data_IF_358690426872
#
_entry.id   IF_358690426872
#
_cell.length_a   1.000
_cell.length_b   1.000
_cell.length_c   1.000
_cell.angle_alpha   90.00
_cell.angle_beta   90.00
_cell.angle_gamma   90.00
#
_symmetry.space_group_name_H-M   'P 1'
#
loop_
_entity.id
_entity.type
_entity.pdbx_description
1 polymer ?
#
# COMPACT_ATOMS: atom_id res chain seq x y z
N UNK A 1 24.86 2.31 -21.69
CA UNK A 1 24.01 1.61 -22.04
C UNK A 1 22.52 1.85 -20.99
N UNK A 2 22.93 2.77 -20.64
CA UNK A 2 21.88 3.48 -19.42
C UNK A 2 21.91 2.61 -18.15
N UNK A 3 22.83 2.22 -17.33
CA UNK A 3 23.52 1.31 -16.07
C UNK A 3 23.40 2.80 -15.41
N UNK A 4 22.64 2.76 -13.84
CA UNK A 4 23.39 3.88 -13.02
C UNK A 4 24.23 3.07 -12.21
N UNK A 5 24.91 4.38 -12.52
CA UNK A 5 26.61 4.25 -11.80
C UNK A 5 26.89 4.98 -10.39
N UNK A 6 26.47 5.93 -10.12
CA UNK A 6 26.10 6.77 -8.76
C UNK A 6 24.99 7.97 -8.71
N UNK A 7 24.57 7.77 -7.33
CA UNK A 7 24.06 8.75 -7.28
C UNK A 7 23.71 9.71 -5.86
N UNK A 8 23.19 11.25 -5.84
CA UNK A 8 23.37 11.95 -4.98
C UNK A 8 22.06 12.49 -4.89
N UNK A 9 22.00 12.51 -3.59
CA UNK A 9 20.16 12.81 -3.41
C UNK A 9 20.87 13.99 -2.03
N UNK A 10 20.22 15.02 -2.38
CA UNK A 10 19.72 16.13 -1.02
C UNK A 10 17.98 16.38 -0.85
N UNK A 11 17.70 15.58 0.67
CA UNK A 11 16.34 16.01 0.79
C UNK A 11 16.01 16.99 1.87
N UNK A 12 15.21 17.86 1.90
CA UNK A 12 15.04 19.32 2.25
C UNK A 12 13.54 18.94 3.14
N UNK A 13 13.08 18.51 3.98
CA UNK A 13 11.91 18.54 4.57
C UNK A 13 11.65 19.41 5.82
N UNK A 14 10.56 20.57 5.33
CA UNK A 14 9.84 21.23 6.48
C UNK A 14 9.24 20.37 7.41
N UNK A 15 9.57 21.09 8.77
CA UNK A 15 8.86 20.60 9.72
C UNK A 15 7.80 21.17 10.45
N UNK A 16 7.28 22.32 9.89
CA UNK A 16 6.94 23.29 10.55
C UNK A 16 7.44 23.62 12.00
N UNK A 17 6.83 24.19 12.94
CA UNK A 17 7.25 24.93 13.82
C UNK A 17 8.46 23.86 15.22
N UNK A 18 8.12 22.63 15.15
CA UNK A 18 9.06 21.88 15.62
C UNK A 18 9.55 20.72 14.96
N UNK A 19 10.81 20.39 15.52
CA UNK A 19 10.81 18.63 14.74
C UNK A 19 10.30 17.77 14.26
N UNK A 20 10.48 17.22 13.41
CA UNK A 20 9.51 15.54 13.26
C UNK A 20 9.18 15.41 11.81
N UNK A 21 9.83 16.12 10.72
CA UNK A 21 9.79 15.84 9.44
C UNK A 21 9.83 13.86 8.75
N UNK A 22 9.36 13.56 7.94
CA UNK A 22 9.45 12.47 7.69
C UNK A 22 10.99 12.24 6.60
N UNK A 23 12.22 12.66 7.44
CA UNK A 23 13.43 12.85 6.88
C UNK A 23 13.68 11.63 6.44
N UNK A 24 13.84 10.82 7.43
CA UNK A 24 14.42 9.51 7.55
C UNK A 24 13.20 8.11 6.30
N UNK A 25 12.19 8.37 6.32
CA UNK A 25 11.26 7.54 5.13
C UNK A 25 11.63 8.05 3.77
N UNK A 26 12.08 9.37 3.87
CA UNK A 26 12.22 10.17 2.03
C UNK A 26 13.41 9.33 1.91
N UNK A 27 14.71 9.82 3.15
CA UNK A 27 15.95 8.76 2.36
C UNK A 27 16.22 7.58 1.88
N UNK A 28 15.02 6.55 2.82
CA UNK A 28 15.13 5.38 2.79
C UNK A 28 14.86 4.80 1.40
N UNK A 29 13.39 6.04 0.84
CA UNK A 29 12.86 5.58 -0.66
C UNK A 29 13.43 6.35 -1.47
N UNK A 30 13.99 7.20 -1.44
CA UNK A 30 14.57 8.00 -2.84
C UNK A 30 14.98 7.21 -4.12
N UNK A 31 16.24 6.33 -3.51
CA UNK A 31 16.94 5.20 -4.42
C UNK A 31 16.57 3.85 -4.12
N UNK A 32 15.49 3.96 -3.80
CA UNK A 32 14.69 1.97 -3.37
C UNK A 32 14.55 1.32 -4.32
N UNK A 33 14.01 1.58 -5.36
CA UNK A 33 13.59 1.61 -6.54
C UNK A 33 14.42 1.09 -7.56
N UNK A 34 15.73 1.12 -7.40
CA UNK A 34 17.09 1.22 -8.64
C UNK A 34 18.15 0.78 -8.10
N UNK A 35 18.95 -0.71 -8.78
CA UNK A 35 20.06 -1.05 -7.94
C UNK A 35 21.19 0.22 -8.57
N UNK A 36 21.53 0.85 -7.63
CA UNK A 36 22.82 1.93 -7.54
C UNK A 36 23.99 1.61 -6.96
N UNK A 37 25.07 1.42 -7.41
CA UNK A 37 26.25 0.60 -6.76
C UNK A 37 26.62 1.72 -5.66
N UNK A 38 26.77 3.05 -6.37
CA UNK A 38 27.16 4.17 -5.33
C UNK A 38 26.20 5.23 -5.00
N UNK A 39 26.16 6.10 -3.30
CA UNK A 39 25.28 6.43 -3.34
C UNK A 39 25.55 7.74 -2.41
N UNK A 40 25.00 8.38 -2.06
CA UNK A 40 25.49 9.67 -0.99
C UNK A 40 23.96 10.16 -0.69
N UNK A 41 23.52 10.57 0.54
CA UNK A 41 22.06 10.91 0.94
C UNK A 41 22.10 12.20 2.14
N UNK A 42 21.71 12.93 1.84
CA UNK A 42 22.33 13.95 3.15
C UNK A 42 20.45 14.50 3.13
N UNK A 43 19.96 14.05 4.77
CA UNK A 43 18.37 14.15 4.83
C UNK A 43 18.48 15.49 6.00
N UNK A 44 17.63 16.86 5.86
CA UNK A 44 17.44 17.93 6.48
C UNK A 44 16.36 18.13 7.19
N UNK A 45 16.26 17.90 8.51
CA UNK A 45 15.17 18.14 8.90
C UNK A 45 14.86 20.12 9.64
N UNK A 46 14.18 20.41 8.57
CA UNK A 46 14.26 22.38 8.87
C UNK A 46 13.02 22.67 9.09
N UNK A 47 13.36 23.36 10.46
CA UNK A 47 12.42 23.97 11.31
C UNK A 47 11.82 25.42 10.71
N UNK A 48 10.75 25.82 10.58
CA UNK A 48 9.90 26.67 9.93
C UNK A 48 8.86 27.08 10.71
N UNK A 49 8.57 28.66 10.36
CA UNK A 49 6.98 29.21 11.51
C UNK A 49 5.75 28.89 10.51
N UNK A 50 5.47 27.71 10.55
CA UNK A 50 4.02 26.86 10.44
C UNK A 50 3.88 25.75 11.06
N UNK A 51 2.78 25.30 10.90
CA UNK A 51 2.07 24.31 11.79
C UNK A 51 2.99 22.64 12.00
N UNK A 52 3.17 22.33 12.53
CA UNK A 52 4.12 21.05 12.91
C UNK A 52 3.62 20.42 11.76
N UNK A 53 4.29 19.02 10.99
CA UNK A 53 4.10 18.41 10.03
C UNK A 53 3.68 17.35 10.75
N UNK A 54 2.84 16.46 9.95
CA UNK A 54 2.39 15.18 10.17
C UNK A 54 2.78 14.07 9.72
N UNK A 55 2.09 12.60 9.94
CA UNK A 55 2.34 11.63 8.61
C UNK A 55 1.13 11.85 7.37
N UNK A 56 1.03 12.60 6.05
CA UNK A 56 0.37 11.91 5.45
C UNK A 56 0.69 10.98 4.64
N UNK A 57 -0.01 10.03 3.94
CA UNK A 57 -0.32 8.68 3.29
C UNK A 57 1.19 8.70 2.51
N UNK A 58 2.16 7.90 2.84
CA UNK A 58 3.57 7.43 2.62
C UNK A 58 4.49 8.62 2.78
N UNK A 59 4.31 9.08 4.34
CA UNK A 59 5.20 10.10 4.49
C UNK A 59 6.62 10.08 4.09
N UNK A 60 6.98 11.42 3.52
CA UNK A 60 8.12 11.77 3.03
C UNK A 60 8.42 10.75 1.33
N UNK A 61 7.99 10.00 1.38
CA UNK A 61 8.33 8.97 0.01
C UNK A 61 7.88 9.89 -1.23
N UNK A 62 6.82 10.55 -1.24
CA UNK A 62 5.93 11.20 -2.75
C UNK A 62 7.29 12.28 -3.19
N UNK A 63 7.69 12.81 -2.44
CA UNK A 63 8.61 14.16 -2.87
C UNK A 63 10.38 13.18 -2.88
N UNK A 64 10.26 12.45 -2.42
CA UNK A 64 11.78 11.51 -2.93
C UNK A 64 11.65 10.88 -4.15
N UNK A 65 10.28 10.13 -4.52
CA UNK A 65 9.88 9.56 -5.81
C UNK A 65 9.72 10.67 -6.72
N UNK A 66 9.12 12.13 -6.59
CA UNK A 66 8.99 13.06 -7.28
C UNK A 66 10.74 13.75 -7.71
N UNK A 67 11.65 13.73 -7.25
CA UNK A 67 12.93 14.10 -7.13
C UNK A 67 13.78 12.89 -8.42
N UNK A 68 13.88 11.81 -7.81
CA UNK A 68 14.45 10.32 -8.47
C UNK A 68 13.39 10.17 -9.86
N UNK A 69 12.19 10.11 -9.79
CA UNK A 69 11.67 9.54 -10.76
C UNK A 69 11.62 10.94 -12.77
N UNK A 70 11.43 12.29 -11.71
CA UNK A 70 11.93 13.37 -12.82
C UNK A 70 13.20 12.71 -13.47
N UNK A 71 14.27 12.98 -12.43
CA UNK A 71 15.47 12.47 -13.09
C UNK A 71 15.67 11.18 -13.73
N UNK A 72 15.13 9.96 -13.54
CA UNK A 72 15.11 8.81 -14.52
C UNK A 72 14.40 9.33 -15.73
N UNK A 73 13.14 9.79 -15.90
CA UNK A 73 12.46 10.30 -17.15
C UNK A 73 13.26 11.37 -17.76
N UNK A 74 14.23 12.30 -17.46
CA UNK A 74 15.40 13.51 -18.19
C UNK A 74 16.00 12.24 -18.64
N UNK A 75 16.16 11.22 -17.98
CA UNK A 75 18.10 10.49 -17.96
C UNK A 75 17.17 9.60 -19.45
N UNK A 76 16.22 8.48 -19.40
CA UNK A 76 15.51 7.85 -20.22
C UNK A 76 15.53 8.86 -21.46
N UNK A 77 14.87 10.45 -21.83
CA UNK A 77 15.01 10.98 -22.87
C UNK A 77 16.16 11.21 -23.13
N UNK A 78 17.01 11.86 -22.56
CA UNK A 78 18.49 12.41 -23.19
C UNK A 78 18.70 10.97 -24.02
N UNK A 79 19.11 10.07 -23.37
CA UNK A 79 19.36 8.72 -23.58
C UNK A 79 18.59 7.98 -25.07
N UNK A 80 17.38 9.02 -25.79
CA UNK A 80 16.74 8.28 -26.57
C UNK A 80 16.29 6.53 -26.24
N UNK A 81 15.65 6.41 -24.55
CA UNK A 81 15.17 4.90 -24.48
C UNK A 81 14.11 5.08 -23.92
N UNK A 82 13.22 4.26 -24.17
CA UNK A 82 11.63 3.82 -23.43
C UNK A 82 12.00 4.34 -22.22
N UNK A 83 10.80 4.35 -21.94
CA UNK A 83 11.19 5.15 -19.85
C UNK A 83 10.87 3.96 -19.11
N UNK A 84 10.30 2.95 -19.50
CA UNK A 84 9.64 1.50 -18.75
C UNK A 84 11.08 0.85 -18.81
N UNK A 85 11.73 0.74 -20.36
CA UNK A 85 12.93 -0.28 -20.65
C UNK A 85 13.74 0.61 -19.43
N UNK A 86 14.24 1.60 -19.35
CA UNK A 86 15.30 2.38 -18.52
C UNK A 86 15.11 1.85 -17.39
N UNK A 87 14.10 1.98 -16.88
CA UNK A 87 13.37 1.58 -15.23
C UNK A 87 13.72 -0.18 -15.17
N UNK A 88 13.29 -0.99 -15.85
CA UNK A 88 13.52 -2.42 -16.55
C UNK A 88 15.20 -2.43 -15.77
N UNK A 89 15.88 -2.19 -17.09
CA UNK A 89 17.64 -1.92 -16.78
C UNK A 89 17.93 -1.64 -15.32
N UNK A 90 17.70 -0.94 -14.68
CA UNK A 90 18.02 -0.46 -13.46
C UNK A 90 17.24 -1.32 -12.27
N UNK A 91 16.41 -1.68 -12.16
CA UNK A 91 15.12 -2.21 -11.13
C UNK A 91 15.75 -3.22 -10.28
N UNK A 92 15.22 -3.25 -8.88
CA UNK A 92 16.15 -3.69 -8.18
C UNK A 92 14.67 -5.14 -8.02
N UNK A 93 15.50 -6.33 -7.69
CA UNK A 93 14.56 -7.70 -7.86
C UNK A 93 15.04 -8.36 -6.82
N UNK A 94 14.58 -9.76 -6.35
CA UNK A 94 14.75 -10.37 -5.39
C UNK A 94 16.79 -10.45 -4.94
N UNK A 95 17.08 -10.32 -3.67
CA UNK A 95 18.40 -10.48 -3.58
C UNK A 95 19.14 -8.93 -3.52
N UNK A 96 18.29 -8.12 -4.66
CA UNK A 96 19.13 -6.21 -4.85
C UNK A 96 19.29 -5.71 -3.28
N UNK A 97 20.04 -4.91 -3.00
CA UNK A 97 20.12 -4.58 -1.67
C UNK A 97 19.80 -2.86 -2.24
N UNK A 98 18.58 -2.59 -0.65
CA UNK A 98 18.26 -1.53 -0.49
C UNK A 98 19.35 -0.50 -0.78
N UNK A 99 19.26 1.38 -0.75
CA UNK A 99 19.51 1.71 -0.30
C UNK A 99 19.87 2.05 0.81
N UNK A 100 18.76 1.78 2.02
CA UNK A 100 18.96 1.80 3.23
C UNK A 100 19.07 0.54 3.85
N UNK A 101 20.19 -0.67 3.44
CA UNK A 101 20.90 -1.44 3.57
C UNK A 101 20.59 -2.93 3.86
N UNK A 102 18.98 -3.40 3.51
CA UNK A 102 18.79 -4.66 3.86
C UNK A 102 18.67 -5.23 2.48
N UNK A 103 18.85 -6.61 2.18
CA UNK A 103 18.19 -7.23 0.84
C UNK A 103 16.86 -7.29 0.35
N UNK A 104 16.66 -6.93 -0.39
CA UNK A 104 14.67 -7.16 -0.68
C UNK A 104 14.47 -8.91 -0.71
N UNK A 105 13.91 -9.04 -0.03
CA UNK A 105 13.00 -10.85 -0.63
C UNK A 105 12.56 -10.61 -1.97
N UNK A 106 11.64 -11.65 -2.17
CA UNK A 106 10.43 -11.73 -3.04
C UNK A 106 9.86 -10.44 -3.22
N UNK A 107 10.05 -9.83 -4.41
CA UNK A 107 8.91 -8.30 -4.52
C UNK A 107 8.68 -8.42 -5.94
N UNK A 108 7.77 -7.54 -6.05
CA UNK A 108 7.35 -7.99 -7.81
C UNK A 108 7.23 -6.45 -8.25
N UNK A 109 8.87 -5.63 -8.25
CA UNK A 109 8.78 -4.81 -9.06
C UNK A 109 9.03 -4.77 -10.85
N UNK A 110 9.83 -5.51 -11.17
CA UNK A 110 9.86 -6.00 -12.18
C UNK A 110 8.63 -6.71 -13.46
N UNK A 111 7.74 -7.38 -12.67
CA UNK A 111 6.46 -7.70 -12.63
C UNK A 111 5.57 -6.48 -12.60
N UNK A 112 6.20 -5.64 -12.35
CA UNK A 112 4.84 -4.37 -12.17
C UNK A 112 5.32 -3.73 -13.37
N UNK A 113 6.69 -3.66 -13.64
CA UNK A 113 7.24 -2.82 -14.67
C UNK A 113 6.32 -3.15 -16.14
N UNK A 114 6.79 -5.34 -16.43
CA UNK A 114 6.42 -5.35 -17.34
C UNK A 114 4.67 -5.19 -17.56
N UNK A 115 3.77 -5.76 -16.53
CA UNK A 115 2.38 -5.52 -16.74
C UNK A 115 2.06 -3.96 -17.18
N UNK A 116 2.81 -3.01 -16.66
CA UNK A 116 2.41 -1.53 -17.20
C UNK A 116 3.09 -0.88 -18.39
N UNK A 117 4.28 -1.60 -19.02
CA UNK A 117 4.59 -1.84 -20.24
C UNK A 117 3.78 -2.73 -21.03
N UNK A 118 3.25 -3.80 -20.60
CA UNK A 118 2.07 -4.41 -21.65
C UNK A 118 0.91 -4.39 -21.57
N UNK A 119 0.57 -3.41 -21.04
CA UNK A 119 -0.96 -2.49 -20.53
C UNK A 119 -1.63 -1.78 -21.92
N UNK A 120 -2.69 -1.98 -22.77
CA UNK A 120 -3.15 -0.69 -23.62
C UNK A 120 -3.08 0.69 -23.17
N UNK A 121 -2.84 1.21 -22.19
CA UNK A 121 -2.82 2.56 -22.14
C UNK A 121 -1.32 3.01 -22.53
N UNK A 122 -0.05 1.95 -22.15
CA UNK A 122 1.07 2.60 -22.27
C UNK A 122 1.64 2.62 -23.96
N UNK A 123 1.09 2.16 -24.68
CA UNK A 123 0.72 2.00 -26.14
C UNK A 123 -0.49 2.97 -26.66
N UNK A 124 -1.19 3.37 -25.84
CA UNK A 124 -2.57 4.10 -26.74
C UNK A 124 -2.08 5.33 -27.26
N UNK A 125 -2.86 5.62 -28.78
CA UNK A 125 -1.90 7.13 -29.15
C UNK A 125 -2.61 8.49 -28.37
N UNK A 126 -1.43 9.14 -28.56
CA UNK A 126 -2.01 10.48 -28.23
C UNK A 126 -2.32 11.54 -29.31
N UNK A 127 -3.09 12.37 -29.01
CA UNK A 127 -4.02 13.57 -29.47
C UNK A 127 -2.73 14.79 -29.95
N UNK A 128 -3.25 16.10 -30.23
CA UNK A 128 -2.37 17.40 -30.01
C UNK A 128 -2.45 17.34 -28.38
N UNK A 129 -1.35 18.43 -28.40
CA UNK A 129 -1.20 19.04 -26.85
C UNK A 129 -1.28 17.76 -25.46
N UNK A 130 -0.87 16.42 -26.18
CA UNK A 130 -1.04 15.43 -25.13
C UNK A 130 0.41 15.06 -24.95
N UNK A 131 0.50 14.64 -23.55
CA UNK A 131 1.45 13.83 -23.16
C UNK A 131 1.22 12.77 -22.12
N UNK A 132 2.66 11.33 -22.27
CA UNK A 132 2.76 10.74 -21.34
C UNK A 132 3.07 10.70 -20.27
N UNK A 133 3.24 10.39 -19.39
CA UNK A 133 4.50 10.34 -18.18
C UNK A 133 4.29 8.67 -17.64
N UNK A 134 5.50 8.72 -16.67
CA UNK A 134 5.77 7.05 -16.20
C UNK A 134 6.34 7.44 -15.00
N UNK A 135 5.88 7.20 -13.97
CA UNK A 135 6.72 6.89 -12.85
C UNK A 135 6.75 5.73 -11.69
N UNK A 136 7.72 5.16 -11.07
CA UNK A 136 7.60 4.06 -9.93
C UNK A 136 7.54 5.09 -8.51
N UNK A 137 7.48 3.80 -7.36
CA UNK A 137 7.08 4.52 -6.21
C UNK A 137 7.18 3.12 -5.52
N UNK A 138 7.74 3.59 -4.35
CA UNK A 138 8.21 2.29 -3.09
C UNK A 138 7.76 3.15 -1.78
N UNK A 139 7.66 2.00 -1.29
CA UNK A 139 6.96 1.94 0.41
C UNK A 139 7.40 0.75 1.27
N UNK A 140 8.18 0.78 1.94
CA UNK A 140 8.96 -0.17 2.84
C UNK A 140 8.22 -1.25 3.67
N UNK A 141 6.67 -0.70 3.69
CA UNK A 141 6.00 -1.25 4.61
C UNK A 141 6.81 -1.59 6.18
N UNK A 142 5.11 -1.80 7.00
CA UNK A 142 5.63 -1.76 8.42
C UNK A 142 4.92 -3.06 9.08
N UNK A 143 5.85 -4.00 10.04
CA UNK A 143 5.10 -4.86 10.91
C UNK A 143 4.37 -4.76 12.23
N UNK A 144 5.21 -3.76 13.10
CA UNK A 144 4.52 -3.66 14.41
C UNK A 144 4.08 -4.22 14.86
N UNK A 145 3.38 -3.80 16.38
CA UNK A 145 2.49 -4.99 17.28
C UNK A 145 1.59 -5.06 16.88
N UNK A 146 1.01 -6.11 16.96
CA UNK A 146 -0.54 -6.73 16.24
C UNK A 146 -0.72 -7.41 17.63
N UNK A 147 -2.41 -7.53 17.92
CA UNK A 147 -2.94 -8.64 18.76
C UNK A 147 -4.65 -8.64 18.22
N UNK A 148 -5.00 -10.36 18.40
CA UNK A 148 -6.51 -10.65 17.93
C UNK A 148 -6.79 -11.40 18.72
N UNK A 149 -7.97 -11.60 19.06
CA UNK A 149 -9.08 -12.64 19.78
C UNK A 149 -10.46 -13.09 19.11
N UNK A 150 -10.40 -14.35 18.89
CA UNK A 150 -11.26 -14.68 18.29
C UNK A 150 -12.71 -15.58 19.13
N UNK A 151 -13.54 -15.61 19.42
CA UNK A 151 -14.42 -16.48 19.90
C UNK A 151 -16.19 -16.91 19.38
N UNK A 152 -16.09 -18.04 19.44
CA UNK A 152 -17.36 -18.45 19.09
C UNK A 152 -18.72 -18.70 19.86
N UNK A 153 -19.82 -18.41 19.18
CA UNK A 153 -20.87 -18.61 20.16
C UNK A 153 -21.33 -19.89 20.16
N UNK A 154 -22.39 -20.35 20.96
CA UNK A 154 -23.35 -21.55 20.95
C UNK A 154 -23.64 -21.38 19.61
N UNK A 155 -24.53 -20.76 19.11
CA UNK A 155 -24.92 -21.13 17.52
C UNK A 155 -23.61 -21.27 16.61
N UNK A 156 -22.71 -21.05 16.35
CA UNK A 156 -21.52 -21.08 15.68
C UNK A 156 -20.99 -19.89 14.93
N UNK A 157 -22.04 -18.66 15.37
CA UNK A 157 -20.93 -17.45 14.80
C UNK A 157 -19.92 -16.98 15.49
N UNK A 158 -19.29 -16.43 14.97
CA UNK A 158 -17.60 -16.27 15.25
C UNK A 158 -17.89 -14.61 15.20
N UNK A 159 -16.46 -14.45 16.36
CA UNK A 159 -16.83 -12.31 16.82
C UNK A 159 -15.32 -12.37 16.56
N UNK A 160 -14.45 -11.42 15.60
CA UNK A 160 -12.80 -11.44 15.52
C UNK A 160 -12.38 -10.13 16.10
N UNK A 161 -12.02 -10.26 16.99
CA UNK A 161 -11.65 -8.89 18.02
C UNK A 161 -10.08 -8.38 17.44
N UNK A 162 -10.15 -6.75 17.56
CA UNK A 162 -8.48 -6.48 17.00
C UNK A 162 -8.59 -4.96 17.47
N UNK A 163 -7.57 -4.80 18.05
CA UNK A 163 -7.11 -3.38 18.06
C UNK A 163 -6.50 -1.80 16.91
N UNK A 164 -6.76 -2.54 15.56
CA UNK A 164 -6.06 -1.77 14.75
C UNK A 164 -7.42 -0.49 14.33
N UNK A 165 -7.37 0.31 14.38
CA UNK A 165 -8.26 1.12 13.78
C UNK A 165 -8.57 0.73 12.24
N UNK A 166 -10.11 0.88 11.97
CA UNK A 166 -10.20 0.57 10.51
C UNK A 166 -10.49 1.56 9.72
N UNK A 167 -9.76 2.26 9.35
CA UNK A 167 -9.67 3.74 8.24
C UNK A 167 -9.33 3.35 6.53
N UNK A 168 -9.63 1.91 6.33
CA UNK A 168 -9.51 1.56 4.90
C UNK A 168 -9.70 0.26 4.33
N UNK A 169 -10.60 -0.24 5.33
CA UNK A 169 -11.79 -1.39 4.80
C UNK A 169 -10.63 -2.86 5.22
N UNK A 170 -10.34 -2.87 6.49
CA UNK A 170 -9.43 -3.74 6.83
C UNK A 170 -10.46 -4.76 7.66
N UNK A 171 -11.54 -4.69 8.19
CA UNK A 171 -12.62 -5.53 8.98
C UNK A 171 -12.87 -6.95 7.85
N UNK A 172 -12.96 -6.33 6.58
CA UNK A 172 -13.76 -7.38 5.26
C UNK A 172 -12.37 -8.48 5.47
N UNK A 173 -11.31 -7.61 5.70
CA UNK A 173 -10.19 -8.66 5.33
C UNK A 173 -9.60 -9.55 6.40
N UNK A 174 -10.09 -9.27 7.66
CA UNK A 174 -9.56 -9.70 8.88
C UNK A 174 -10.27 -10.71 8.90
N UNK A 175 -12.28 -10.51 8.69
CA UNK A 175 -13.39 -11.43 8.37
C UNK A 175 -13.24 -12.80 7.32
N UNK A 176 -12.35 -12.14 6.43
CA UNK A 176 -12.01 -13.11 5.27
C UNK A 176 -10.76 -14.22 5.63
N UNK A 177 -9.64 -13.97 6.69
CA UNK A 177 -9.09 -14.76 7.24
C UNK A 177 -9.42 -15.44 7.71
N UNK A 178 -10.43 -15.68 8.97
CA UNK A 178 -11.65 -16.29 9.73
C UNK A 178 -12.00 -17.34 8.76
N UNK A 179 -12.92 -16.29 7.84
CA UNK A 179 -13.22 -17.45 7.17
C UNK A 179 -12.75 -18.74 6.49
N UNK A 180 -11.74 -18.46 6.09
CA UNK A 180 -10.42 -19.53 5.48
C UNK A 180 -10.01 -20.20 6.44
N UNK A 181 -9.41 -20.26 7.79
CA UNK A 181 -8.71 -20.73 8.49
C UNK A 181 -9.89 -21.48 9.32
N UNK A 182 -11.50 -21.18 9.64
CA UNK A 182 -12.37 -21.59 10.43
C UNK A 182 -12.78 -23.15 9.07
N UNK A 183 -12.97 -22.23 7.41
CA UNK A 183 -13.69 -22.89 6.58
C UNK A 183 -15.34 -23.03 6.57
N UNK A 184 -15.35 -21.63 7.09
CA UNK A 184 -17.29 -21.21 7.54
C UNK A 184 -17.12 -20.26 6.49
N UNK A 185 -18.74 -20.34 6.48
CA UNK A 185 -19.21 -18.67 5.68
C UNK A 185 -18.81 -17.59 6.01
N UNK A 186 -18.56 -16.29 5.62
CA UNK A 186 -17.80 -15.13 6.01
C UNK A 186 -19.32 -14.58 7.00
N UNK A 187 -20.37 -14.53 6.06
CA UNK A 187 -21.63 -14.28 7.23
C UNK A 187 -21.93 -14.77 8.56
N UNK A 188 -21.12 -16.29 9.00
CA UNK A 188 -21.23 -16.07 10.29
C UNK A 188 -20.26 -15.46 10.76
N UNK A 189 -19.57 -14.65 10.37
CA UNK A 189 -17.95 -13.59 11.10
C UNK A 189 -18.47 -12.68 11.64
N UNK A 190 -18.30 -11.69 12.90
CA UNK A 190 -18.62 -9.94 12.83
C UNK A 190 -17.20 -9.80 13.42
N UNK A 191 -16.67 -9.11 12.75
CA UNK A 191 -15.54 -8.19 12.91
C UNK A 191 -15.30 -7.15 13.86
N UNK A 192 -14.92 -7.14 15.12
CA UNK A 192 -15.26 -6.16 16.08
C UNK A 192 -13.73 -5.67 16.02
N UNK A 193 -13.17 -3.43 15.78
CA UNK A 193 -12.52 -2.94 16.28
C UNK A 193 -12.85 -2.74 17.68
N UNK A 194 -12.08 -2.75 18.64
CA UNK A 194 -12.34 -2.78 20.11
C UNK A 194 -11.37 -1.70 20.52
N UNK A 195 -11.45 -1.70 21.46
CA UNK A 195 -11.50 -0.47 22.45
C UNK A 195 -9.93 -1.28 23.74
N UNK A 196 -8.79 -0.11 23.92
CA UNK A 196 -7.98 -0.55 24.87
C UNK A 196 -7.69 -1.34 25.93
N UNK A 197 -9.13 -1.39 26.71
CA UNK A 197 -9.65 -2.35 27.87
C UNK A 197 -10.01 -3.61 26.76
N UNK A 198 -10.42 -4.17 26.63
CA UNK A 198 -10.88 -5.57 25.56
C UNK A 198 -9.78 -6.11 25.01
N UNK A 199 -8.97 -5.77 23.91
CA UNK A 199 -7.94 -6.47 23.16
C UNK A 199 -6.74 -5.49 23.29
N UNK A 200 -5.90 -7.07 23.67
CA UNK A 200 -4.18 -6.48 24.22
C UNK A 200 -3.64 -5.23 22.58
N UNK A 201 -2.66 -4.83 23.22
CA UNK A 201 -1.88 -3.55 22.33
C UNK A 201 -2.10 -4.32 21.23
N UNK A 202 -2.07 -3.30 20.35
CA UNK A 202 -1.82 -2.85 18.70
C UNK A 202 -1.39 -1.81 18.16
N UNK A 203 0.15 -1.71 17.69
CA UNK A 203 0.06 -0.46 16.93
C UNK A 203 -0.83 0.44 16.34
N UNK A 204 -0.64 1.73 16.21
CA UNK A 204 -1.64 2.41 14.40
C UNK A 204 -1.73 1.79 13.85
N UNK A 205 -2.39 1.92 13.02
CA UNK A 205 -3.03 1.57 11.34
C UNK A 205 -2.26 2.80 10.77
N UNK A 206 -0.98 2.30 9.92
CA UNK A 206 -0.33 2.89 9.47
C UNK A 206 1.05 2.43 9.03
N UNK A 207 2.10 2.76 7.92
CA UNK A 207 2.89 2.21 7.22
C UNK A 207 2.48 0.34 6.31
N UNK A 208 1.18 0.37 6.02
CA UNK A 208 0.38 -0.02 5.26
C UNK A 208 0.27 -1.87 6.01
N UNK A 209 0.46 -2.04 7.52
CA UNK A 209 0.22 -3.24 8.25
C UNK A 209 -0.33 -3.96 8.54
N UNK A 210 -1.57 -3.24 8.17
CA UNK A 210 -2.37 -3.54 9.06
C UNK A 210 -3.06 -5.29 8.43
N UNK A 211 -3.54 -5.39 7.12
CA UNK A 211 -3.75 -6.81 6.70
C UNK A 211 -2.33 -7.90 6.79
N UNK A 212 -1.58 -6.84 6.44
CA UNK A 212 -0.43 -8.44 7.12
C UNK A 212 -0.26 -8.94 8.38
N UNK A 213 0.36 -7.64 9.01
CA UNK A 213 0.51 -7.65 10.56
C UNK A 213 -1.18 -8.42 11.33
N UNK A 214 -1.82 -7.32 11.58
CA UNK A 214 -3.43 -7.50 12.02
C UNK A 214 -3.70 -9.13 11.64
N UNK A 215 -3.61 -9.34 10.21
CA UNK A 215 -3.77 -10.68 9.30
C UNK A 215 -3.42 -11.90 10.49
N UNK A 216 -2.05 -11.88 10.61
CA UNK A 216 -1.22 -12.70 11.18
C UNK A 216 -1.81 -12.73 12.31
N UNK A 217 -1.78 -11.62 13.25
CA UNK A 217 -2.62 -12.22 14.15
C UNK A 217 -4.01 -12.60 14.49
N UNK A 218 -5.15 -12.06 13.53
CA UNK A 218 -5.85 -13.05 13.53
C UNK A 218 -6.06 -14.77 12.87
N UNK A 219 -4.75 -14.92 11.58
CA UNK A 219 -4.42 -16.24 11.61
C UNK A 219 -3.91 -17.17 12.60
N UNK A 220 -3.40 -16.85 13.25
CA UNK A 220 -2.77 -17.70 14.45
C UNK A 220 -3.89 -17.68 15.66
N UNK A 221 -4.67 -16.79 15.93
CA UNK A 221 -5.73 -16.64 16.55
C UNK A 221 -6.73 -17.62 16.01
N UNK A 222 -7.22 -18.35 14.91
CA UNK A 222 -8.07 -18.76 14.44
C UNK A 222 -7.24 -20.37 13.96
N UNK A 223 -5.99 -20.69 14.45
CA UNK A 223 -4.94 -21.81 14.10
C UNK A 223 -5.35 -22.22 15.78
N UNK A 224 -5.35 -21.16 16.90
CA UNK A 224 -5.48 -21.87 18.18
C UNK A 224 -6.47 -22.30 18.49
N UNK A 225 -7.92 -22.05 17.59
CA UNK A 225 -9.12 -21.88 18.06
C UNK A 225 -9.43 -23.41 17.55
N UNK A 226 -8.87 -23.45 16.00
CA UNK A 226 -9.18 -25.23 15.49
C UNK A 226 -8.26 -25.83 16.25
N UNK A 227 -6.80 -25.50 17.13
CA UNK A 227 -6.45 -26.21 17.62
C UNK A 227 -7.16 -26.69 19.26
N UNK A 228 -7.92 -25.85 19.26
CA UNK A 228 -8.94 -26.15 20.25
C UNK A 228 -10.12 -27.23 20.36
N UNK A 229 -10.95 -26.88 19.29
CA UNK A 229 -12.03 -27.71 18.38
C UNK A 229 -11.54 -28.72 18.34
N UNK A 230 -10.68 -29.61 17.75
CA UNK A 230 -9.63 -30.19 17.45
C UNK A 230 -9.58 -31.85 18.57
N UNK A 231 -8.91 -30.94 19.35
CA UNK A 231 -9.00 -31.54 21.32
C UNK A 231 -10.33 -31.97 21.87
N UNK A 232 -11.78 -30.74 21.49
CA UNK A 232 -12.70 -31.33 22.06
C UNK A 232 -13.66 -32.31 21.15
N UNK A 233 -12.93 -32.37 19.68
CA UNK A 233 -13.73 -33.46 18.65
C UNK A 233 -12.83 -34.89 19.11
N UNK A 234 -11.74 -35.03 19.16
CA UNK A 234 -10.81 -36.02 19.81
C UNK A 234 -11.24 -36.61 21.18
N UNK A 235 -11.56 -35.85 22.00
CA UNK A 235 -12.38 -36.04 23.44
C UNK A 235 -13.61 -36.72 23.38
N UNK A 236 -14.36 -36.00 22.52
CA UNK A 236 -15.55 -36.29 22.24
C UNK A 236 -15.67 -37.64 21.68
N UNK A 237 -14.89 -38.29 20.74
CA UNK A 237 -15.02 -39.39 19.44
C UNK A 237 -14.21 -40.89 20.77
N UNK A 238 -13.20 -40.34 21.76
CA UNK A 238 -12.83 -41.13 22.44
C UNK A 238 -11.30 -41.57 21.40
N UNK A 239 -10.34 -40.75 20.61
CA UNK A 239 -9.19 -40.74 20.01
C UNK A 239 -8.10 -39.72 20.14
N UNK A 240 -6.93 -39.98 19.73
CA UNK A 240 -6.10 -39.04 19.73
C UNK A 240 -6.14 -37.84 19.03
N UNK A 241 -5.86 -36.87 19.29
CA UNK A 241 -5.92 -35.38 18.83
C UNK A 241 -4.99 -35.27 17.39
N UNK A 242 -4.30 -35.92 17.53
CA UNK A 242 -3.11 -36.47 15.91
C UNK A 242 -4.12 -37.29 14.99
N UNK A 243 -5.17 -37.63 15.34
CA UNK A 243 -5.86 -38.46 14.35
C UNK A 243 -7.28 -37.45 14.09
N UNK A 244 -7.04 -36.23 14.30
CA UNK A 244 -8.50 -35.07 14.14
C UNK A 244 -7.63 -34.23 12.80
N UNK A 245 -8.23 -33.98 11.95
CA UNK A 245 -7.71 -32.61 11.01
C UNK A 245 -8.89 -32.21 11.25
N UNK A 246 -8.88 -30.89 10.24
CA UNK A 246 -10.13 -29.46 10.31
C UNK A 246 -10.25 -29.50 9.44
N UNK A 247 -11.02 -29.53 8.54
CA UNK A 247 -11.82 -28.99 6.84
C UNK A 247 -12.85 -28.83 7.03
N UNK A 248 -13.47 -27.72 5.85
CA UNK A 248 -14.62 -27.34 5.62
C UNK A 248 -15.63 -27.15 6.77
N UNK A 249 -15.05 -26.17 7.99
CA UNK A 249 -15.31 -26.11 9.13
C UNK A 249 -16.04 -27.21 10.02
N UNK A 250 -15.51 -28.46 10.01
CA UNK A 250 -15.53 -29.82 10.43
C UNK A 250 -14.25 -30.46 11.33
N UNK A 251 -14.26 -30.85 12.40
CA UNK A 251 -13.55 -31.82 12.89
C UNK A 251 -13.32 -33.24 11.81
N UNK A 252 -12.53 -33.82 11.51
CA UNK A 252 -12.76 -34.75 10.44
C UNK A 252 -11.91 -36.04 11.11
N UNK A 253 -12.35 -37.26 11.85
CA UNK A 253 -11.15 -37.92 12.32
C UNK A 253 -10.51 -38.86 11.23
N UNK A 254 -9.86 -39.73 11.18
CA UNK A 254 -8.63 -40.53 10.58
C UNK A 254 -9.19 -41.68 10.20
N UNK A 255 -9.30 -42.03 8.93
CA UNK A 255 -10.02 -42.95 8.38
C UNK A 255 -10.12 -44.42 9.43
N UNK A 256 -9.01 -44.64 10.05
CA UNK A 256 -9.47 -45.66 10.85
C UNK A 256 -10.20 -45.76 11.88
N UNK A 257 -10.44 -44.47 12.88
CA UNK A 257 -11.70 -44.05 13.65
C UNK A 257 -12.94 -44.13 13.42
N UNK A 258 -13.47 -44.02 12.16
CA UNK A 258 -14.76 -44.09 11.70
C UNK A 258 -15.71 -43.39 12.05
N UNK A 259 -15.66 -42.40 11.99
CA UNK A 259 -16.35 -41.39 13.33
C UNK A 259 -16.93 -40.32 11.82
N UNK A 260 -17.73 -39.51 11.89
CA UNK A 260 -18.83 -38.76 11.17
C UNK A 260 -17.74 -37.57 11.52
N UNK A 261 -17.62 -37.03 10.24
CA UNK A 261 -17.28 -35.54 10.51
C UNK A 261 -17.79 -34.53 11.44
N UNK A 262 -17.52 -34.11 12.53
CA UNK A 262 -18.41 -33.06 13.34
C UNK A 262 -18.40 -31.28 12.90
N UNK A 263 -18.96 -31.30 13.06
CA UNK A 263 -18.94 -29.52 12.19
C UNK A 263 -19.09 -28.53 13.60
N UNK A 264 -17.98 -27.32 13.36
CA UNK A 264 -17.65 -26.44 14.46
C UNK A 264 -19.31 -26.11 15.34
N UNK A 265 -20.46 -25.65 14.23
CA UNK A 265 -21.36 -25.41 15.26
C UNK A 265 -21.94 -26.95 16.71
N UNK A 266 -21.84 -28.24 16.05
CA UNK A 266 -22.17 -29.18 17.21
C UNK A 266 -20.69 -29.37 18.50
N UNK A 267 -19.47 -28.81 18.00
CA UNK A 267 -18.58 -28.56 18.84
C UNK A 267 -18.79 -27.23 19.83
N UNK A 268 -19.36 -26.07 19.05
CA UNK A 268 -19.95 -25.60 20.23
C UNK A 268 -20.97 -25.18 20.97
N UNK A 269 -22.14 -25.92 20.42
CA UNK A 269 -22.94 -26.33 20.99
C UNK A 269 -23.09 -27.10 22.54
N UNK A 270 -21.73 -27.88 22.28
CA UNK A 270 -21.43 -28.31 23.53
C UNK A 270 -20.12 -28.11 24.60
N UNK A 271 -20.07 -26.87 23.98
CA UNK A 271 -18.73 -26.13 24.36
C UNK A 271 -18.85 -26.09 26.24
N UNK A 272 -19.98 -25.72 26.68
CA UNK A 272 -20.09 -25.57 28.32
C UNK A 272 -19.74 -27.25 28.94
N UNK A 273 -20.03 -28.34 27.99
CA UNK A 273 -19.80 -30.06 28.84
C UNK A 273 -18.61 -30.21 28.33
N UNK A 274 -17.99 -29.20 27.62
CA UNK A 274 -16.50 -30.28 27.12
C UNK A 274 -15.30 -29.24 27.31
N UNK A 275 -15.40 -28.15 28.12
CA UNK A 275 -14.50 -27.24 28.30
C UNK A 275 -14.24 -26.23 28.95
N UNK A 276 -15.53 -25.42 28.13
CA UNK A 276 -16.06 -23.84 28.91
C UNK A 276 -15.72 -23.51 27.28
N UNK A 277 -15.90 -21.71 27.26
CA UNK A 277 -15.96 -21.48 25.60
C UNK A 277 -15.03 -21.36 25.19
N UNK A 278 -15.44 -21.27 23.44
CA UNK A 278 -14.36 -21.55 22.92
C UNK A 278 -13.66 -19.99 21.94
N UNK A 279 -12.70 -19.92 22.10
CA UNK A 279 -11.38 -18.81 21.72
C UNK A 279 -10.45 -19.05 21.90
N UNK A 280 -9.73 -18.36 20.49
CA UNK A 280 -8.33 -18.31 19.75
C UNK A 280 -7.67 -16.52 20.47
N UNK A 281 -6.59 -16.74 20.56
CA UNK A 281 -6.06 -15.34 20.98
C UNK A 281 -4.51 -15.68 20.31
N UNK A 282 -4.09 -14.44 19.63
CA UNK A 282 -2.55 -14.21 19.48
C UNK A 282 -2.42 -12.88 20.05
N UNK A 283 -0.79 -12.32 19.58
CA UNK A 283 -0.15 -11.45 20.13
C UNK A 283 1.42 -11.38 19.52
N UNK A 284 1.94 -10.58 18.65
CA UNK A 284 3.21 -11.06 17.87
C UNK A 284 3.69 -9.76 16.99
N UNK A 285 4.67 -9.87 17.29
CA UNK A 285 5.27 -8.69 16.36
C UNK A 285 6.07 -8.97 14.73
N UNK A 286 5.01 -9.23 13.74
CA UNK A 286 5.67 -10.02 12.76
C UNK A 286 7.04 -9.47 11.99
N UNK A 287 7.40 -10.40 11.01
CA UNK A 287 8.44 -9.72 10.15
C UNK A 287 8.83 -10.20 9.11
N UNK A 288 9.42 -9.95 7.67
CA UNK A 288 8.81 -10.24 6.34
C UNK A 288 7.88 -9.67 5.94
N UNK A 289 7.43 -7.97 6.17
CA UNK A 289 6.55 -7.15 5.78
C UNK A 289 6.34 -7.44 4.21
N UNK A 290 7.60 -7.64 3.51
CA UNK A 290 7.73 -7.06 1.35
C UNK A 290 7.51 -5.91 1.85
N UNK A 291 8.19 -5.04 0.92
CA UNK A 291 8.40 -4.51 0.25
C UNK A 291 6.92 -3.78 -0.78
N UNK A 292 6.13 -2.82 -0.50
CA UNK A 292 5.10 -2.71 -1.87
C UNK A 292 6.20 -1.78 -3.12
N UNK A 293 6.04 -1.82 -4.00
CA UNK A 293 5.98 -1.27 -5.19
C UNK A 293 4.57 -0.86 -6.36
N UNK A 294 5.23 -0.17 -6.94
CA UNK A 294 4.12 0.69 -7.86
C UNK A 294 4.52 1.67 -9.21
N UNK A 295 4.05 0.87 -10.27
CA UNK A 295 4.00 1.89 -11.26
C UNK A 295 2.91 2.79 -11.87
N UNK A 296 2.89 3.85 -11.94
CA UNK A 296 1.80 4.60 -12.89
C UNK A 296 2.11 5.18 -13.52
N UNK A 297 1.06 5.00 -15.20
CA UNK A 297 1.30 5.94 -16.25
C UNK A 297 0.19 6.85 -16.53
N UNK A 298 0.40 8.16 -16.64
CA UNK A 298 -0.66 9.43 -16.63
C UNK A 298 -0.53 9.77 -18.27
N UNK A 299 -1.64 9.93 -18.63
CA UNK A 299 -1.43 10.70 -19.73
C UNK A 299 -2.58 12.27 -19.84
N UNK A 300 -1.96 13.19 -19.81
CA UNK A 300 -2.64 14.77 -19.84
C UNK A 300 -2.63 15.42 -21.23
N UNK A 301 -3.53 15.80 -21.07
CA UNK A 301 -3.64 16.76 -22.25
C UNK A 301 -4.21 18.39 -21.84
N UNK A 302 -3.32 19.70 -22.31
CA UNK A 302 -2.80 20.95 -21.67
C UNK A 302 -3.69 21.63 -22.74
N UNK A 303 -4.66 22.60 -22.49
CA UNK A 303 -4.85 23.85 -23.09
C UNK A 303 -3.62 24.80 -23.01
N UNK A 304 -3.03 25.46 -24.27
CA UNK A 304 -1.90 26.02 -24.19
C UNK A 304 -2.14 27.59 -23.66
N UNK A 305 -3.22 27.98 -23.75
CA UNK A 305 -3.44 29.38 -23.93
C UNK A 305 -4.13 29.74 -22.37
N UNK A 306 -4.33 28.58 -21.39
CA UNK A 306 -4.73 28.93 -20.15
C UNK A 306 -3.78 28.44 -18.96
N UNK A 307 -2.82 27.00 -19.63
CA UNK A 307 -1.97 26.25 -18.62
C UNK A 307 -2.93 25.32 -18.02
N UNK A 308 -3.97 25.19 -18.24
CA UNK A 308 -4.96 24.14 -17.58
C UNK A 308 -4.48 22.77 -18.24
N UNK A 309 -4.54 21.67 -16.69
CA UNK A 309 -4.44 20.37 -17.53
C UNK A 309 -5.73 19.24 -17.00
N UNK A 310 -5.50 18.71 -18.27
CA UNK A 310 -6.54 17.50 -17.86
C UNK A 310 -5.75 16.55 -17.77
N UNK A 311 -6.39 15.46 -16.68
CA UNK A 311 -5.76 13.95 -16.93
C UNK A 311 -6.75 13.08 -17.27
N UNK A 312 -6.36 13.04 -18.83
CA UNK A 312 -7.47 12.06 -19.80
C UNK A 312 -7.29 10.43 -19.62
N UNK A 313 -6.01 9.94 -19.24
CA UNK A 313 -6.23 8.65 -18.82
C UNK A 313 -5.28 8.10 -17.47
N UNK A 314 -5.01 7.31 -16.86
CA UNK A 314 -4.76 6.97 -15.52
C UNK A 314 -4.64 5.56 -15.50
N UNK A 315 -3.45 5.29 -15.30
CA UNK A 315 -3.20 3.44 -14.69
C UNK A 315 -2.11 3.44 -13.75
N UNK A 316 -3.03 2.70 -12.61
CA UNK A 316 -2.09 2.34 -11.14
C UNK A 316 -1.56 0.86 -11.37
N UNK A 317 -0.58 0.31 -11.02
CA UNK A 317 -0.28 -0.40 -11.64
C UNK A 317 0.59 -1.03 -10.22
N UNK A 318 0.55 -2.43 -9.16
CA UNK A 318 1.06 -2.63 -7.85
C UNK A 318 1.66 -3.93 -7.62
N UNK A 319 2.65 -4.15 -7.02
CA UNK A 319 2.63 -5.97 -6.31
C UNK A 319 1.67 -5.59 -5.25
N UNK A 320 0.84 -6.57 -5.14
CA UNK A 320 -0.18 -6.42 -3.51
C UNK A 320 0.19 -7.95 -3.12
N UNK A 321 1.35 -8.34 -3.35
CA UNK A 321 1.31 -9.83 -2.81
C UNK A 321 0.30 -10.75 -3.17
N UNK A 322 -0.96 -11.39 -2.11
CA UNK A 322 -2.00 -11.78 -2.85
C UNK A 322 -3.21 -10.84 -2.29
N UNK A 323 -4.03 -10.59 -2.99
CA UNK A 323 -5.28 -9.84 -3.10
C UNK A 323 -6.19 -10.43 -2.60
N UNK A 324 -6.38 -10.34 -1.24
CA UNK A 324 -7.29 -11.16 -0.79
C UNK A 324 -8.87 -10.55 -0.43
N UNK A 325 -8.89 -9.26 -0.71
CA UNK A 325 -9.84 -8.46 -0.90
C UNK A 325 -9.74 -7.41 -2.97
N UNK A 326 -9.57 -7.87 -3.67
CA UNK A 326 -9.50 -7.26 -5.43
C UNK A 326 -10.22 -6.05 -5.06
N UNK A 327 -11.03 -6.00 -5.33
CA UNK A 327 -11.83 -4.46 -5.61
C UNK A 327 -11.74 -3.41 -3.90
N UNK A 328 -11.16 -4.00 -2.95
CA UNK A 328 -10.56 -2.81 -1.64
C UNK A 328 -9.07 -2.58 -2.34
N UNK A 329 -8.78 -3.66 -3.00
CA UNK A 329 -6.91 -3.26 -3.34
C UNK A 329 -7.09 -2.05 -4.67
N UNK A 330 -8.42 -2.27 -5.29
CA UNK A 330 -8.18 -1.50 -6.48
C UNK A 330 -8.36 -0.25 -6.27
N UNK A 331 -9.33 -0.54 -5.22
CA UNK A 331 -10.42 1.29 -4.23
C UNK A 331 -9.08 1.80 -3.68
N UNK A 332 -7.46 0.98 -2.78
CA UNK A 332 -6.68 1.65 -2.24
C UNK A 332 -5.86 2.63 -3.50
N UNK A 333 -5.65 1.65 -4.79
CA UNK A 333 -4.88 2.45 -5.53
C UNK A 333 -5.38 2.94 -5.96
N UNK A 334 -6.80 3.34 -6.71
CA UNK A 334 -7.43 4.30 -7.20
C UNK A 334 -7.23 5.84 -5.82
N UNK A 335 -7.72 5.50 -4.98
CA UNK A 335 -7.42 6.63 -4.04
C UNK A 335 -6.28 7.54 -3.55
N UNK A 336 -4.77 6.19 -3.59
CA UNK A 336 -3.63 7.35 -3.69
C UNK A 336 -2.99 7.54 -4.79
N UNK A 337 -3.77 6.96 -6.05
CA UNK A 337 -3.50 8.42 -7.60
C UNK A 337 -4.35 9.04 -6.77
N UNK A 338 -5.55 9.49 -6.64
CA UNK A 338 -6.03 10.53 -6.71
C UNK A 338 -5.72 11.53 -5.70
N UNK A 339 -5.24 10.99 -4.89
CA UNK A 339 -4.46 12.16 -4.04
C UNK A 339 -3.42 12.39 -4.39
N UNK A 340 -2.39 11.83 -5.03
CA UNK A 340 -1.20 12.01 -5.53
C UNK A 340 -1.12 13.27 -6.87
N UNK A 341 -1.95 12.87 -7.56
CA UNK A 341 -2.89 13.73 -8.55
C UNK A 341 -3.33 15.11 -8.51
N UNK A 342 -3.72 15.10 -6.91
CA UNK A 342 -3.97 16.49 -6.30
C UNK A 342 -3.01 17.21 -6.25
N UNK A 343 -2.41 16.33 -5.30
CA UNK A 343 -0.85 16.97 -4.48
C UNK A 343 0.06 17.19 -6.40
N UNK A 344 -0.17 16.96 -7.50
CA UNK A 344 0.88 17.23 -8.91
C UNK A 344 0.03 18.69 -9.40
N UNK A 345 -1.38 18.85 -8.99
CA UNK A 345 -1.59 19.48 -9.98
C UNK A 345 -2.82 21.55 -9.28
N UNK A 346 -2.59 21.02 -7.77
CA UNK A 346 -3.66 21.71 -7.02
C UNK A 346 -3.40 22.22 -5.95
N UNK A 347 -2.75 21.06 -4.96
CA UNK A 347 -2.86 21.24 -3.79
C UNK A 347 -1.60 21.80 -3.24
N UNK A 348 -1.72 23.01 -2.63
CA UNK A 348 -0.53 23.48 -1.91
C UNK A 348 -1.13 24.34 -0.86
N UNK A 349 -0.33 24.42 0.22
CA UNK A 349 -0.76 25.92 1.62
C UNK A 349 0.03 26.86 1.33
N UNK A 350 -0.81 27.85 0.97
CA UNK A 350 -0.62 29.84 0.75
C UNK A 350 -0.02 30.10 1.65
N UNK A 351 1.29 30.68 1.92
CA UNK A 351 1.43 31.72 3.28
C UNK A 351 1.99 32.83 2.51
N UNK A 352 1.25 34.24 3.53
CA UNK A 352 1.80 35.44 3.18
C UNK A 352 2.73 35.53 3.64
N UNK A 353 3.24 36.65 3.29
CA UNK A 353 5.00 37.71 3.62
C UNK A 353 5.00 37.37 5.03
N UNK A 354 4.29 37.55 5.50
CA UNK A 354 3.61 37.51 7.30
C UNK A 354 3.86 36.14 7.56
N UNK A 355 3.73 35.04 6.93
CA UNK A 355 3.62 33.67 7.58
C UNK A 355 2.09 32.96 7.93
N UNK A 356 1.06 33.71 7.90
CA UNK A 356 -0.42 33.35 7.46
C UNK A 356 -0.32 32.58 6.44
N UNK A 357 -1.76 31.88 6.79
CA UNK A 357 -2.17 30.43 5.84
C UNK A 357 -3.17 31.27 5.35
N UNK A 358 -3.01 31.36 4.21
CA UNK A 358 -4.39 32.24 3.35
C UNK A 358 -5.48 31.37 2.72
N UNK A 359 -5.46 29.96 2.16
CA UNK A 359 -6.20 28.85 1.75
C UNK A 359 -6.36 28.03 2.43
N UNK A 360 -6.90 28.22 3.78
CA UNK A 360 -7.80 27.58 5.09
C UNK A 360 -9.07 26.52 4.76
N UNK A 361 -9.36 27.09 3.84
CA UNK A 361 -10.79 26.54 3.80
C UNK A 361 -10.97 25.07 2.14
N UNK A 362 -11.62 24.41 1.76
CA UNK A 362 -12.00 23.61 1.05
C UNK A 362 -12.27 24.64 -0.52
N UNK A 363 -12.65 25.38 -0.55
CA UNK A 363 -12.65 26.88 -1.73
C UNK A 363 -11.24 26.69 -2.32
N UNK A 364 -10.52 27.15 -1.66
CA UNK A 364 -8.67 27.50 -1.71
C UNK A 364 -7.67 26.08 -1.81
N UNK A 365 -8.17 25.78 -1.11
CA UNK A 365 -7.46 24.08 -1.00
C UNK A 365 -8.50 23.38 -2.18
N UNK A 366 -8.12 23.01 -2.94
CA UNK A 366 -8.10 22.59 -3.99
C UNK A 366 -7.94 20.88 -4.12
N UNK A 367 -8.53 19.96 -3.21
CA UNK A 367 -8.55 18.72 -3.57
C UNK A 367 -9.21 18.41 -5.36
N UNK A 368 -8.56 17.23 -5.84
CA UNK A 368 -9.67 16.79 -7.17
C UNK A 368 -11.14 16.09 -6.58
N UNK A 369 -11.91 16.49 -7.35
CA UNK A 369 -13.62 15.95 -7.47
C UNK A 369 -13.60 15.31 -8.63
N UNK A 370 -14.85 14.61 -8.66
CA UNK A 370 -15.39 13.42 -9.65
C UNK A 370 -14.97 13.95 -11.18
N UNK A 371 -15.53 15.29 -10.55
CA UNK A 371 -14.78 16.14 -12.58
C UNK A 371 -13.92 16.08 -13.00
N UNK A 372 -12.68 15.93 -11.86
CA UNK A 372 -10.91 16.76 -12.56
C UNK A 372 -10.51 15.18 -12.83
N UNK A 373 -11.17 13.82 -12.85
CA UNK A 373 -9.92 12.77 -13.09
C UNK A 373 -10.97 11.46 -13.70
N UNK A 374 -10.60 11.08 -14.65
CA UNK A 374 -11.14 10.20 -15.22
C UNK A 374 -11.45 8.78 -14.19
N UNK A 375 -11.93 7.41 -14.60
CA UNK A 375 -11.96 6.48 -13.49
C UNK A 375 -10.42 6.30 -13.99
N UNK A 376 -9.50 5.92 -12.64
CA UNK A 376 -8.45 4.97 -12.87
C UNK A 376 -8.41 3.84 -12.65
N UNK A 377 -7.61 3.17 -13.99
CA UNK A 377 -7.63 2.02 -14.45
C UNK A 377 -6.55 1.16 -13.00
N UNK A 378 -7.20 0.34 -12.61
CA UNK A 378 -5.71 -0.38 -11.60
C UNK A 378 -5.39 -1.81 -12.27
N UNK A 379 -4.03 -2.13 -12.34
CA UNK A 379 -3.47 -3.59 -11.72
C UNK A 379 -2.80 -4.08 -11.00
N UNK A 380 -3.74 -5.23 -10.48
CA UNK A 380 -2.54 -5.69 -9.84
C UNK A 380 -2.41 -7.06 -10.10
N UNK A 381 -0.90 -6.85 -9.39
CA UNK A 381 0.42 -8.04 -9.78
C UNK A 381 0.16 -8.91 -8.49
N UNK A 382 0.12 -10.07 -8.55
CA UNK A 382 0.03 -10.68 -7.18
C UNK A 382 1.33 -11.67 -7.54
N UNK A 383 2.25 -11.02 -6.69
CA UNK A 383 3.79 -11.75 -6.24
C UNK A 383 3.83 -11.85 -4.83
N UNK A 384 3.20 -13.67 -4.29
CA UNK A 384 2.87 -13.86 -3.15
C UNK A 384 4.33 -13.21 -1.99
N UNK A 385 3.99 -12.86 -0.89
CA UNK A 385 4.82 -12.86 -0.05
C UNK A 385 4.90 -14.02 1.08
N UNK A 386 6.36 -14.90 0.33
CA UNK A 386 7.05 -16.12 1.18
C UNK A 386 6.65 -16.25 3.10
N UNK A 387 7.09 -15.09 3.59
CA UNK A 387 6.50 -14.71 4.92
C UNK A 387 5.48 -14.65 5.54
N UNK A 388 4.41 -14.72 4.45
CA UNK A 388 2.98 -14.48 5.09
C UNK A 388 2.48 -15.96 4.68
N UNK A 389 1.17 -16.83 5.14
CA UNK A 389 0.86 -17.71 4.75
C UNK A 389 -0.19 -17.76 3.46
N UNK A 390 -0.95 -16.96 2.94
CA UNK A 390 -1.42 -16.60 2.07
C UNK A 390 -0.62 -15.53 1.12
N UNK A 391 0.64 -15.35 1.21
CA UNK A 391 1.24 -14.61 0.27
C UNK A 391 1.35 -12.91 0.41
N UNK A 392 0.59 -12.34 1.29
CA UNK A 392 -0.14 -10.94 1.78
C UNK A 392 0.70 -9.76 1.73
N UNK A 393 0.77 -8.55 1.10
CA UNK A 393 1.36 -7.77 1.52
C UNK A 393 0.44 -6.54 1.83
N UNK A 394 1.05 -5.11 2.38
CA UNK A 394 0.80 -4.11 2.50
C UNK A 394 0.49 -3.09 1.35
N UNK A 395 -0.86 -2.66 0.91
CA UNK A 395 -0.86 -2.14 -0.29
C UNK A 395 -1.31 -0.69 -0.08
N UNK A 396 -1.73 0.11 1.27
CA UNK A 396 -2.47 1.18 1.28
C UNK A 396 -1.70 2.12 1.15
N UNK A 397 -0.11 2.51 0.86
CA UNK A 397 0.58 3.68 1.16
C UNK A 397 0.91 4.05 -0.31
N UNK A 398 1.57 2.74 -0.84
CA UNK A 398 2.60 2.67 -2.43
C UNK A 398 1.86 3.56 -3.70
N UNK A 399 0.59 3.49 -3.84
CA UNK A 399 -0.15 4.23 -4.75
C UNK A 399 -0.13 5.69 -4.62
N UNK A 400 -0.16 6.26 -3.65
CA UNK A 400 0.56 7.76 -3.81
C UNK A 400 1.84 8.46 -3.90
N UNK A 401 2.85 7.32 -4.26
CA UNK A 401 4.10 7.59 -4.39
C UNK A 401 4.16 7.81 -5.63
N UNK A 402 3.58 7.19 -6.70
CA UNK A 402 4.31 7.63 -7.75
C UNK A 402 3.48 9.07 -9.03
N UNK A 403 2.15 9.52 -8.39
CA UNK A 403 1.53 10.11 -9.14
C UNK A 403 2.58 11.51 -9.46
N UNK A 404 2.90 12.08 -8.45
CA UNK A 404 3.52 13.37 -8.43
C UNK A 404 4.41 13.33 -10.06
N UNK A 405 5.58 12.51 -10.05
CA UNK A 405 6.71 12.72 -10.88
C UNK A 405 5.88 12.30 -12.28
N UNK A 406 4.67 11.01 -12.27
CA UNK A 406 4.11 10.67 -13.51
C UNK A 406 3.22 11.79 -14.13
N UNK A 407 2.63 12.78 -13.65
CA UNK A 407 2.00 13.82 -13.85
C UNK A 407 2.56 15.03 -14.36
N UNK A 408 3.89 14.95 -13.82
CA UNK A 408 4.81 16.26 -14.01
C UNK A 408 5.58 15.70 -15.23
N UNK A 409 5.99 14.25 -15.72
CA UNK A 409 6.32 14.15 -16.69
C UNK A 409 5.58 14.13 -18.11
N UNK A 410 4.23 13.78 -18.05
CA UNK A 410 3.06 13.67 -18.66
C UNK A 410 3.12 15.18 -19.24
N UNK A 411 3.02 16.29 -18.31
CA UNK A 411 3.07 17.77 -18.75
C UNK A 411 3.95 18.14 -19.24
N UNK A 412 5.58 17.99 -18.58
CA UNK A 412 6.56 17.97 -19.72
C UNK A 412 6.82 17.21 -21.11
N UNK A 413 6.15 16.40 -21.09
CA UNK A 413 6.21 15.61 -22.61
C UNK A 413 5.26 16.39 -23.59
N UNK A 414 3.78 17.04 -22.68
CA UNK A 414 2.75 17.65 -23.38
C UNK A 414 3.57 19.19 -23.90
N UNK A 415 3.46 19.69 -23.17
CA UNK A 415 4.07 21.31 -22.90
C UNK A 415 5.56 21.29 -23.70
N UNK A 416 6.50 20.70 -23.24
CA UNK A 416 7.65 20.69 -24.00
C UNK A 416 8.53 21.61 -23.29
N UNK A 417 8.58 21.95 -21.81
CA UNK A 417 8.67 22.27 -20.74
C UNK A 417 9.13 21.80 -19.84
N UNK A 418 10.26 21.96 -18.85
CA UNK A 418 10.55 21.02 -17.49
C UNK A 418 9.92 21.96 -16.13
N UNK A 419 9.02 21.50 -15.35
CA UNK A 419 8.47 21.76 -14.93
C UNK A 419 9.39 20.60 -13.47
N UNK A 420 9.73 21.46 -12.40
CA UNK A 420 10.61 21.14 -10.68
C UNK A 420 9.70 21.64 -9.74
N UNK A 421 8.51 22.16 -9.75
CA UNK A 421 7.79 23.01 -8.64
C UNK A 421 6.43 22.47 -8.89
N UNK A 422 6.11 21.84 -7.53
CA UNK A 422 4.42 21.50 -7.27
C UNK A 422 3.72 22.31 -6.30
N UNK A 423 2.38 22.55 -6.48
CA UNK A 423 1.45 21.86 -7.98
C UNK A 423 1.80 22.77 -8.83
N UNK A 424 1.91 21.84 -10.33
CA UNK A 424 1.70 22.40 -11.71
C UNK A 424 0.58 23.12 -11.76
N UNK A 425 0.09 24.20 -11.20
CA UNK A 425 -0.77 24.82 -11.64
C UNK A 425 -1.30 26.14 -12.73
N UNK A 426 -2.48 26.02 -12.93
CA UNK A 426 -2.37 26.71 -14.67
C UNK A 426 -1.72 27.84 -14.69
N UNK A 427 -1.56 28.85 -13.70
CA UNK A 427 -0.81 30.13 -13.50
C UNK A 427 0.75 29.88 -13.99
N UNK A 428 1.22 28.65 -13.06
CA UNK A 428 2.26 28.12 -13.17
C UNK A 428 2.75 27.80 -14.47
N UNK A 429 1.93 26.88 -14.82
CA UNK A 429 2.62 25.67 -16.36
C UNK A 429 2.41 27.14 -17.26
N UNK A 430 1.86 28.09 -17.63
CA UNK A 430 1.29 28.93 -18.22
C UNK A 430 2.71 30.25 -18.21
N UNK A 431 3.26 30.34 -17.72
CA UNK A 431 4.02 31.17 -17.11
C UNK A 431 5.30 30.39 -17.71
N UNK A 432 5.51 29.31 -17.37
CA UNK A 432 6.58 27.80 -18.15
C UNK A 432 6.31 27.96 -19.62
N UNK A 433 5.31 27.75 -20.44
CA UNK A 433 4.94 28.05 -21.38
C UNK A 433 5.66 29.21 -22.38
N UNK A 434 5.12 30.42 -21.46
CA UNK A 434 5.31 31.67 -22.09
C UNK A 434 7.05 31.76 -22.35
N UNK A 435 7.74 31.24 -21.13
CA UNK A 435 9.21 31.64 -21.01
C UNK A 435 9.85 30.66 -21.85
N UNK A 436 9.48 29.79 -23.06
CA UNK A 436 10.20 29.01 -23.96
C UNK A 436 10.50 29.96 -25.37
#
# INVERSE_FOLDING_TARGET
DGKLVAAEGTLKYGAGAYKGSPVSPGCMCVFASYEIPNFLIHGFDVVLNKPKVAAYRAPGAPMAAFAMESVMNEMASKLNMDPIDFRLANAVKEGSVAAYGPKFPVIGFVESLEAAKAHPHYSATLGKNQGRGVAAGFWFNGGMQSSATINVNEDGSVTVITGSPDVGGSRASMALYVAEELGISYDLITPLVSNTEEVAYCDVTGGSRTTFATGLAVINASRNLVAEMKKRAAASWDIDVSEVSWENGQAIASAGADKPPMPMTKIAAKASRTGGPLSGHSSLRPRGVGAGFGLHICDVEIDPETGKTDVIRYTAVQDAGKAIHPAYVEGQLQGGAAQGIGWALNEEYVYNDKGVLENFGFLDYRMPVANDLPMIDTVIVEVPNPAHPYGVRGVGETPIVPPLAAVAAAVNNAAGVRICDLPISPPRLLAAIDAK
#
